data_IF_916349415258
#
_entry.id   IF_916349415258
#
_cell.length_a   1.000
_cell.length_b   1.000
_cell.length_c   1.000
_cell.angle_alpha   90.00
_cell.angle_beta   90.00
_cell.angle_gamma   90.00
#
_symmetry.space_group_name_H-M   'P 1'
#
loop_
_entity.id
_entity.type
_entity.pdbx_description
1 polymer ?
#
# COMPACT_ATOMS: atom_id res chain seq x y z
N UNK A 1 30.71 -11.19 -37.94
CA UNK A 1 30.26 -10.18 -37.22
C UNK A 1 28.78 -10.12 -36.96
N UNK A 2 28.02 -11.18 -36.94
CA UNK A 2 27.11 -11.56 -36.05
C UNK A 2 27.02 -11.59 -34.70
N UNK A 3 27.46 -12.06 -34.40
CA UNK A 3 28.19 -12.26 -32.88
C UNK A 3 28.39 -11.04 -32.06
N UNK A 4 29.04 -10.15 -32.69
CA UNK A 4 29.08 -8.97 -31.80
C UNK A 4 28.48 -7.97 -31.61
N UNK A 5 26.88 -8.04 -32.25
CA UNK A 5 26.23 -7.39 -32.01
C UNK A 5 25.00 -7.81 -30.87
N UNK A 6 25.03 -9.27 -30.54
CA UNK A 6 24.03 -9.97 -29.62
C UNK A 6 24.83 -9.71 -28.33
N UNK A 7 26.65 -9.76 -28.63
CA UNK A 7 27.10 -10.02 -26.80
C UNK A 7 26.66 -7.96 -26.06
N UNK A 8 26.73 -7.61 -27.34
CA UNK A 8 26.54 -5.59 -26.88
C UNK A 8 24.94 -5.22 -26.98
N UNK A 9 24.17 -6.63 -27.12
CA UNK A 9 22.81 -6.09 -26.60
C UNK A 9 22.57 -6.97 -25.45
N UNK A 10 23.09 -8.29 -25.25
CA UNK A 10 22.78 -8.58 -23.99
C UNK A 10 23.51 -7.74 -22.58
N UNK A 11 24.68 -7.01 -23.04
CA UNK A 11 25.02 -5.98 -21.82
C UNK A 11 24.53 -5.01 -21.88
N UNK A 12 23.66 -4.52 -22.99
CA UNK A 12 22.63 -3.39 -22.91
C UNK A 12 21.37 -3.68 -22.06
N UNK A 13 21.14 -4.88 -22.41
CA UNK A 13 19.70 -5.75 -21.63
C UNK A 13 20.23 -5.88 -20.62
N UNK A 14 21.11 -6.15 -19.81
CA UNK A 14 21.55 -6.23 -18.73
C UNK A 14 21.71 -4.87 -17.56
N UNK A 15 22.25 -3.98 -18.44
CA UNK A 15 22.51 -2.93 -17.58
C UNK A 15 20.81 -2.08 -17.27
N UNK A 16 20.01 -2.55 -18.41
CA UNK A 16 18.76 -1.87 -18.12
C UNK A 16 18.32 -2.84 -16.83
N UNK A 17 18.41 -3.97 -16.73
CA UNK A 17 17.70 -4.78 -15.84
C UNK A 17 18.34 -4.28 -14.00
N UNK A 18 19.63 -3.88 -14.38
CA UNK A 18 19.99 -3.42 -12.99
C UNK A 18 19.96 -2.39 -12.69
N UNK A 19 19.54 -1.40 -13.71
CA UNK A 19 19.11 0.08 -13.33
C UNK A 19 17.77 -0.44 -12.48
N UNK A 20 16.67 -1.23 -12.91
CA UNK A 20 15.47 -1.29 -12.80
C UNK A 20 15.59 -2.20 -11.02
N UNK A 21 16.33 -3.05 -11.06
CA UNK A 21 17.06 -3.33 -9.55
C UNK A 21 17.02 -2.54 -8.45
N UNK A 22 18.46 -1.73 -8.77
CA UNK A 22 18.77 -0.62 -7.96
C UNK A 22 17.56 0.20 -7.63
N UNK A 23 16.87 0.93 -8.54
CA UNK A 23 15.58 1.58 -8.71
C UNK A 23 14.41 1.15 -7.16
N UNK A 24 14.29 -0.49 -7.81
CA UNK A 24 13.09 -0.97 -7.04
C UNK A 24 13.56 -1.08 -5.13
N UNK A 25 14.82 -1.64 -5.08
CA UNK A 25 15.79 -1.67 -3.88
C UNK A 25 15.28 -0.56 -3.31
N UNK A 26 15.95 0.80 -3.72
CA UNK A 26 15.59 2.00 -3.31
C UNK A 26 14.63 2.33 -2.77
N UNK A 27 13.65 1.89 -3.52
CA UNK A 27 12.19 2.17 -3.14
C UNK A 27 11.35 1.44 -2.12
N UNK A 28 11.84 0.12 -1.98
CA UNK A 28 11.90 -1.20 -1.04
C UNK A 28 12.23 -0.40 0.07
N UNK A 29 13.73 0.02 0.39
CA UNK A 29 14.26 0.95 1.67
C UNK A 29 13.89 2.22 2.25
N UNK A 30 13.01 2.65 1.24
CA UNK A 30 11.92 4.14 1.38
C UNK A 30 10.41 3.09 1.90
N UNK A 31 9.92 2.46 1.81
CA UNK A 31 9.21 2.26 1.64
C UNK A 31 9.00 1.44 3.28
N UNK A 32 10.48 0.91 3.76
CA UNK A 32 10.53 0.15 5.44
C UNK A 32 10.24 1.66 5.90
N UNK A 33 11.43 2.48 5.44
CA UNK A 33 11.01 4.06 6.72
C UNK A 33 9.68 4.35 7.07
N UNK A 34 9.02 4.22 5.39
CA UNK A 34 7.55 4.87 5.87
C UNK A 34 6.54 4.01 6.44
N UNK A 35 7.17 2.87 6.49
CA UNK A 35 6.17 1.63 7.69
C UNK A 35 6.78 1.71 8.79
N UNK A 36 7.98 2.08 9.39
CA UNK A 36 8.52 2.35 10.48
C UNK A 36 8.12 3.58 11.44
N UNK A 37 8.02 4.62 10.35
CA UNK A 37 7.47 5.73 10.90
C UNK A 37 5.79 5.67 10.73
N UNK A 38 5.17 5.07 10.47
CA UNK A 38 3.52 4.80 10.26
C UNK A 38 3.38 3.64 12.11
N UNK A 39 4.30 2.77 12.04
CA UNK A 39 4.26 2.24 13.18
C UNK A 39 4.33 2.80 14.56
N UNK A 40 5.50 3.73 14.66
CA UNK A 40 5.43 4.64 15.49
C UNK A 40 4.33 5.43 15.62
N UNK A 41 3.96 5.79 15.17
CA UNK A 41 2.45 6.73 15.36
C UNK A 41 1.59 5.69 15.44
N UNK A 42 1.38 4.79 15.64
CA UNK A 42 0.07 3.78 15.98
C UNK A 42 0.80 3.19 17.29
N UNK A 43 2.13 3.38 17.91
CA UNK A 43 2.57 2.90 19.05
C UNK A 43 2.19 4.05 20.09
N UNK A 44 2.38 5.12 19.59
CA UNK A 44 2.19 6.88 20.22
C UNK A 44 0.83 6.60 20.57
N UNK A 45 -0.16 6.65 19.48
CA UNK A 45 -1.59 6.19 19.64
C UNK A 45 -2.11 5.21 20.40
N UNK A 46 -1.38 4.34 20.98
CA UNK A 46 -1.80 3.45 21.78
C UNK A 46 -1.37 3.77 23.47
N UNK A 47 0.01 4.17 23.61
CA UNK A 47 0.20 5.07 24.74
C UNK A 47 -0.45 5.53 25.14
N UNK A 48 -1.19 6.66 24.42
CA UNK A 48 -1.79 7.69 24.61
C UNK A 48 -3.77 7.42 25.13
N UNK A 49 -3.77 5.89 24.86
CA UNK A 49 -5.13 5.09 25.16
C UNK A 49 -5.73 5.15 23.80
N UNK A 50 -6.05 5.48 22.60
CA UNK A 50 -6.68 5.39 21.24
C UNK A 50 -6.22 3.23 21.25
N UNK A 51 -7.62 3.15 20.58
CA UNK A 51 -7.88 2.06 20.20
C UNK A 51 -7.52 2.07 18.28
N UNK A 52 -5.46 1.26 18.07
CA UNK A 52 -5.02 1.11 17.07
C UNK A 52 -6.06 0.44 16.27
N UNK A 53 -6.35 -0.50 16.47
CA UNK A 53 -6.97 -1.77 15.91
C UNK A 53 -8.75 -0.80 14.89
N UNK A 54 -9.26 0.14 15.93
CA UNK A 54 -10.30 0.74 15.30
C UNK A 54 -9.87 1.94 14.12
N UNK A 55 -8.52 2.71 14.66
CA UNK A 55 -8.01 3.83 13.83
C UNK A 55 -7.46 2.96 12.80
N UNK A 56 -6.79 1.89 11.90
CA UNK A 56 -6.28 1.27 11.36
C UNK A 56 -8.09 1.12 10.16
N UNK A 57 -9.20 0.51 10.96
CA UNK A 57 -9.83 0.14 10.03
C UNK A 57 -10.33 2.09 9.47
N UNK A 58 -10.60 3.34 10.23
CA UNK A 58 -10.65 4.29 9.79
C UNK A 58 -9.86 4.66 8.56
N UNK A 59 -8.43 4.42 8.66
CA UNK A 59 -7.26 4.93 7.64
C UNK A 59 -7.53 4.19 6.20
N UNK A 60 -8.21 2.76 6.31
CA UNK A 60 -8.23 1.96 5.58
C UNK A 60 -9.93 2.77 4.70
N UNK A 61 -10.89 2.93 5.09
CA UNK A 61 -12.03 3.34 5.08
C UNK A 61 -12.11 4.39 4.41
N UNK A 62 -10.33 5.74 4.73
CA UNK A 62 -10.33 7.13 4.60
C UNK A 62 -9.73 6.96 3.19
N UNK A 63 -9.27 5.85 2.83
CA UNK A 63 -8.36 5.52 1.48
C UNK A 63 -9.34 5.03 0.29
N UNK A 64 -10.71 5.04 0.65
CA UNK A 64 -11.49 4.55 -0.32
C UNK A 64 -12.19 5.73 -1.09
N UNK A 65 -12.80 5.87 -2.13
CA UNK A 65 -13.39 7.00 -2.71
C UNK A 65 -14.11 7.42 -2.05
N UNK A 66 -14.68 8.64 -1.65
CA UNK A 66 -16.30 8.97 -1.24
C UNK A 66 -17.62 8.13 -1.12
N UNK A 67 -17.75 8.40 -2.83
CA UNK A 67 -18.81 7.77 -3.37
C UNK A 67 -18.73 6.48 -3.18
N UNK A 68 -17.84 5.81 -3.57
CA UNK A 68 -17.82 4.36 -3.31
C UNK A 68 -17.75 3.78 -2.05
N UNK A 69 -17.54 4.62 -0.91
CA UNK A 69 -17.86 4.47 0.29
C UNK A 69 -19.30 4.77 0.89
N UNK A 70 -19.95 5.68 0.39
CA UNK A 70 -21.35 6.08 0.65
C UNK A 70 -22.16 5.09 -0.23
N UNK A 71 -21.83 4.67 -1.13
CA UNK A 71 -22.94 3.51 -2.12
C UNK A 71 -22.92 2.01 -0.78
N UNK A 72 -21.79 1.91 -0.59
CA UNK A 72 -20.86 0.38 0.50
C UNK A 72 -21.57 0.83 1.87
N UNK A 73 -22.00 1.83 2.74
CA UNK A 73 -22.73 2.26 3.64
C UNK A 73 -23.98 1.98 3.70
N UNK A 74 -24.57 2.56 2.35
CA UNK A 74 -26.13 2.49 2.08
C UNK A 74 -26.51 1.29 1.55
N UNK A 75 -25.32 0.37 1.33
CA UNK A 75 -26.03 -1.30 0.85
C UNK A 75 -26.20 -1.68 2.40
N UNK A 76 -24.84 -1.39 2.83
CA UNK A 76 -24.90 -2.13 4.34
C UNK A 76 -25.92 -2.04 5.02
N UNK A 77 -26.37 -0.12 5.22
CA UNK A 77 -27.49 -0.13 6.61
C UNK A 77 -28.86 -1.08 5.53
N UNK A 78 -28.68 -1.60 4.67
CA UNK A 78 -30.13 -1.61 4.04
C UNK A 78 -30.20 -3.30 4.22
N UNK A 79 -28.90 -3.91 4.49
CA UNK A 79 -28.92 -5.14 4.72
C UNK A 79 -28.48 -5.28 6.59
N UNK A 80 -28.54 -4.54 7.31
CA UNK A 80 -28.56 -4.22 8.81
C UNK A 80 -29.79 -4.20 9.10
N UNK A 81 -30.78 -3.41 8.36
CA UNK A 81 -32.15 -3.41 8.49
C UNK A 81 -32.97 -4.67 8.50
N UNK A 82 -32.89 -5.24 7.15
CA UNK A 82 -33.58 -6.45 6.87
C UNK A 82 -33.05 -7.35 7.96
N UNK A 83 -31.66 -7.59 8.41
CA UNK A 83 -31.43 -8.71 9.21
C UNK A 83 -32.05 -8.45 10.91
N UNK A 84 -32.02 -7.07 11.48
CA UNK A 84 -33.09 -6.39 12.48
C UNK A 84 -31.51 -6.06 13.37
N UNK A 85 -30.64 -5.70 12.76
CA UNK A 85 -29.49 -5.18 13.34
C UNK A 85 -29.31 -4.00 13.46
N UNK A 86 -30.43 -2.99 13.56
CA UNK A 86 -30.49 -1.79 13.70
C UNK A 86 -31.58 -0.89 14.89
#
# INVERSE_FOLDING_TARGET
MADDITDTSQTVAAGQLRAFIERIEILEEERGTINEDISEVYSEAKGTGFDVPAMRVIVAMRRKDPAARQEAETILELYMAALGMV
#
